data_IF_354997505932
#
_entry.id   IF_354997505932
#
_cell.length_a   1.000
_cell.length_b   1.000
_cell.length_c   1.000
_cell.angle_alpha   90.00
_cell.angle_beta   90.00
_cell.angle_gamma   90.00
#
_symmetry.space_group_name_H-M   'P 1'
#
loop_
_entity.id
_entity.type
_entity.pdbx_description
1 polymer ?
#
# COMPACT_ATOMS: atom_id res chain seq x y z
N UNK A 1 4.71 -8.90 -18.87
CA UNK A 1 6.31 -8.49 -18.57
C UNK A 1 6.46 -8.98 -17.02
N UNK A 2 7.53 -8.96 -16.81
CA UNK A 2 7.89 -9.30 -15.41
C UNK A 2 7.85 -7.93 -14.49
N UNK A 3 7.34 -8.59 -12.97
CA UNK A 3 7.15 -7.67 -11.93
C UNK A 3 8.53 -6.34 -11.58
N UNK A 4 8.37 -5.88 -11.33
CA UNK A 4 9.18 -4.58 -10.99
C UNK A 4 9.45 -4.52 -9.77
N UNK A 5 10.91 -4.37 -9.56
CA UNK A 5 11.67 -3.99 -8.07
C UNK A 5 12.18 -2.41 -8.33
N UNK A 6 11.73 -2.21 -6.71
CA UNK A 6 12.06 -0.84 -6.29
C UNK A 6 13.77 -0.69 -5.11
N UNK A 7 14.00 0.33 -5.17
CA UNK A 7 14.69 0.56 -3.95
C UNK A 7 13.69 0.89 -3.02
N UNK A 8 14.11 0.63 -1.84
CA UNK A 8 13.05 1.34 -0.64
C UNK A 8 12.24 2.69 -0.21
N UNK A 9 11.29 2.63 -0.58
CA UNK A 9 10.38 3.97 -0.99
C UNK A 9 9.63 4.34 0.72
N UNK A 10 9.88 5.43 1.23
CA UNK A 10 9.02 5.58 2.54
C UNK A 10 7.33 5.85 1.66
N UNK A 11 6.89 5.31 3.02
CA UNK A 11 5.31 5.93 2.69
C UNK A 11 5.07 7.21 3.37
N UNK A 12 4.48 8.04 2.04
CA UNK A 12 3.55 9.25 3.11
C UNK A 12 2.15 9.14 2.71
N UNK A 13 2.14 9.51 4.17
CA UNK A 13 0.32 9.53 4.16
C UNK A 13 -0.57 10.98 3.35
N UNK A 14 -1.21 10.93 3.05
CA UNK A 14 -1.93 11.57 1.33
C UNK A 14 -3.67 11.39 2.09
N UNK A 15 -4.35 12.72 2.14
CA UNK A 15 -5.56 12.62 1.60
C UNK A 15 -6.09 12.59 0.54
N UNK A 16 -5.75 12.59 -0.73
CA UNK A 16 -5.90 11.65 -1.74
C UNK A 16 -4.64 10.79 -2.28
N UNK A 17 -5.42 9.53 -2.83
CA UNK A 17 -3.95 8.41 -3.55
C UNK A 17 -4.38 8.93 -5.00
N UNK A 18 -5.24 10.04 -5.69
CA UNK A 18 -5.94 9.67 -7.17
C UNK A 18 -5.85 10.65 -7.62
N UNK A 19 -4.87 11.80 -6.57
CA UNK A 19 -4.60 13.21 -7.14
C UNK A 19 -3.28 13.06 -8.12
N UNK A 20 -2.75 14.05 -9.19
CA UNK A 20 -1.78 13.83 -9.62
C UNK A 20 -0.33 14.08 -9.09
N UNK A 21 -0.66 14.34 -8.04
CA UNK A 21 0.60 14.74 -6.76
C UNK A 21 0.92 13.69 -6.06
N UNK A 22 -0.04 12.61 -5.69
CA UNK A 22 0.08 11.50 -5.41
C UNK A 22 1.71 11.16 -4.99
N UNK A 23 2.52 11.50 -4.68
CA UNK A 23 4.07 10.62 -4.93
C UNK A 23 4.17 8.67 -4.53
N UNK A 24 5.15 7.88 -5.30
CA UNK A 24 5.40 6.78 -4.97
C UNK A 24 5.13 6.30 -3.69
N UNK A 25 4.57 5.34 -3.42
CA UNK A 25 4.46 4.37 -2.19
C UNK A 25 3.48 5.39 -1.04
N UNK A 26 2.68 6.52 -1.20
CA UNK A 26 1.64 7.25 -0.38
C UNK A 26 0.53 6.27 -0.18
N UNK A 27 0.20 6.42 0.89
CA UNK A 27 -0.87 5.78 1.74
C UNK A 27 -2.14 6.93 2.07
N UNK A 28 -3.01 6.20 1.41
CA UNK A 28 -4.14 7.01 2.21
C UNK A 28 -5.56 5.90 2.58
N UNK A 29 -5.17 5.93 4.06
CA UNK A 29 -6.37 5.31 5.14
C UNK A 29 -7.74 5.56 4.91
N UNK A 30 -8.52 4.49 4.67
CA UNK A 30 -9.53 4.76 4.93
C UNK A 30 -10.67 4.21 5.98
N UNK A 31 -11.74 4.53 6.57
CA UNK A 31 -12.07 4.05 8.02
C UNK A 31 -13.66 3.19 7.81
N UNK A 32 -13.98 2.66 8.52
CA UNK A 32 -15.45 2.03 8.66
C UNK A 32 -16.51 3.13 9.38
N UNK A 33 -17.38 3.13 9.31
CA UNK A 33 -18.46 3.59 9.83
C UNK A 33 -18.28 3.99 11.25
N UNK A 34 -17.27 3.21 11.97
CA UNK A 34 -17.17 3.67 13.34
C UNK A 34 -16.02 4.43 13.73
N UNK A 35 -15.43 5.30 12.65
CA UNK A 35 -13.92 5.76 13.00
C UNK A 35 -12.60 4.92 12.71
N UNK A 36 -12.71 3.66 12.76
CA UNK A 36 -11.86 2.81 12.87
C UNK A 36 -11.12 2.50 11.45
N UNK A 37 -9.88 2.31 11.05
CA UNK A 37 -9.16 2.45 9.87
C UNK A 37 -9.23 0.84 9.33
N UNK A 38 -10.36 1.14 8.25
CA UNK A 38 -10.42 -0.62 7.44
C UNK A 38 -9.42 -1.27 6.74
N UNK A 39 -8.58 0.18 6.51
CA UNK A 39 -7.66 -0.10 5.46
C UNK A 39 -6.66 0.77 4.48
N UNK A 40 -6.07 0.57 3.69
CA UNK A 40 -6.00 1.73 2.68
C UNK A 40 -5.39 1.79 1.77
N UNK A 41 -5.49 2.30 0.70
CA UNK A 41 -4.81 2.20 -0.62
C UNK A 41 -3.81 2.72 -0.48
N UNK A 42 -2.75 2.55 -1.78
CA UNK A 42 -1.41 2.80 -2.03
C UNK A 42 -1.27 3.08 -3.58
N UNK A 43 -0.26 3.93 -3.57
CA UNK A 43 0.09 4.27 -5.11
C UNK A 43 1.32 3.44 -5.19
N UNK A 44 1.36 2.89 -6.28
CA UNK A 44 2.60 1.77 -6.55
C UNK A 44 3.66 2.30 -6.32
N UNK A 45 4.89 1.49 -5.26
CA UNK A 45 6.19 2.26 -4.80
C UNK A 45 7.32 2.27 -6.49
N UNK A 46 7.05 2.02 -7.38
CA UNK A 46 7.52 1.74 -8.64
C UNK A 46 7.54 3.38 -9.28
N UNK A 47 6.42 3.80 -8.62
CA UNK A 47 5.66 5.43 -9.57
C UNK A 47 5.17 5.73 -10.47
N UNK A 48 5.14 4.11 -11.17
CA UNK A 48 3.97 4.03 -12.57
C UNK A 48 2.28 5.02 -12.05
N UNK A 49 1.68 4.87 -10.52
CA UNK A 49 0.62 5.61 -10.38
C UNK A 49 -0.31 4.43 -10.06
N UNK A 50 -0.54 3.19 -10.57
CA UNK A 50 -1.20 1.99 -10.54
C UNK A 50 -1.61 2.30 -8.58
N UNK A 51 -2.70 2.07 -8.87
CA UNK A 51 -3.37 1.86 -7.07
C UNK A 51 -3.83 0.51 -6.28
N UNK A 52 -3.06 0.47 -5.76
CA UNK A 52 -3.42 -1.05 -4.84
C UNK A 52 -4.06 -0.58 -3.48
N UNK A 53 -4.40 -1.49 -2.79
CA UNK A 53 -5.74 -1.49 -1.49
C UNK A 53 -5.26 -2.95 -0.44
N UNK A 54 -5.01 -2.66 0.76
CA UNK A 54 -4.43 -3.29 1.53
C UNK A 54 -5.66 -3.28 2.62
N UNK A 55 -6.56 -3.97 3.33
CA UNK A 55 -7.55 -4.18 4.17
C UNK A 55 -6.80 -4.52 5.48
N UNK A 56 -6.98 -4.01 6.68
CA UNK A 56 -6.16 -4.27 7.82
C UNK A 56 -7.72 -4.50 8.72
N UNK A 57 -8.76 -4.34 8.43
CA UNK A 57 -9.51 -4.91 9.64
C UNK A 57 -11.10 -5.60 8.80
N UNK A 58 -11.67 -6.68 9.49
CA UNK A 58 -12.55 -7.85 9.25
C UNK A 58 -11.95 -9.04 8.93
N UNK A 59 -12.19 -9.51 8.33
CA UNK A 59 -12.21 -11.52 7.47
C UNK A 59 -11.16 -11.27 6.60
N UNK A 60 -9.94 -11.71 6.65
CA UNK A 60 -9.29 -11.58 5.76
C UNK A 60 -8.24 -10.43 5.55
N UNK A 61 -8.46 -9.82 6.64
CA UNK A 61 -7.54 -8.43 6.63
C UNK A 61 -5.66 -9.04 6.86
N UNK A 62 -4.92 -8.31 6.46
CA UNK A 62 -3.77 -8.54 7.07
C UNK A 62 -3.73 -8.07 8.15
N UNK A 63 -2.40 -8.49 8.91
CA UNK A 63 -2.10 -7.89 10.31
C UNK A 63 -1.65 -6.98 10.74
N UNK A 64 -1.74 -5.65 10.67
CA UNK A 64 -1.46 -4.33 11.08
C UNK A 64 -1.08 -4.08 12.53
N UNK A 65 -0.18 -3.09 12.33
CA UNK A 65 0.32 -2.59 13.66
C UNK A 65 -0.43 -1.26 14.09
N UNK A 66 -1.40 -0.68 13.42
CA UNK A 66 -2.33 0.37 14.18
C UNK A 66 -1.58 1.75 14.04
N UNK A 67 -0.53 1.79 13.18
CA UNK A 67 0.18 2.65 13.44
C UNK A 67 -0.28 3.68 11.92
N UNK A 68 -0.64 4.91 12.18
CA UNK A 68 -0.84 5.62 10.33
C UNK A 68 0.74 5.74 10.19
N UNK A 69 1.66 6.81 10.78
CA UNK A 69 2.73 7.45 11.19
C UNK A 69 4.10 6.30 10.35
N UNK A 70 4.05 4.69 11.11
CA UNK A 70 4.86 4.02 10.39
C UNK A 70 4.19 3.00 10.22
N UNK A 71 3.05 2.82 9.42
CA UNK A 71 2.58 1.27 9.25
C UNK A 71 3.36 0.02 9.15
N UNK A 72 2.75 -0.66 9.52
CA UNK A 72 3.72 -1.92 9.06
C UNK A 72 2.23 -3.10 8.74
N UNK A 73 2.47 -3.96 7.93
CA UNK A 73 1.71 -5.30 7.79
C UNK A 73 2.25 -6.40 7.03
N UNK A 74 1.90 -7.41 8.43
CA UNK A 74 2.73 -8.64 8.13
C UNK A 74 2.17 -9.63 7.15
N UNK A 75 2.29 -9.45 6.02
CA UNK A 75 2.60 -10.36 4.42
C UNK A 75 3.13 -8.93 3.70
N UNK A 76 3.24 -9.98 2.75
CA UNK A 76 4.00 -9.32 1.63
C UNK A 76 2.75 -9.14 0.61
N UNK A 77 2.88 -7.58 0.12
CA UNK A 77 1.43 -7.04 -0.27
C UNK A 77 1.89 -7.25 -2.38
N UNK A 78 1.19 -7.91 -2.83
CA UNK A 78 1.42 -8.28 -4.57
C UNK A 78 0.37 -7.35 -5.22
N UNK A 79 0.53 -6.81 -5.88
CA UNK A 79 0.03 -5.40 -6.86
C UNK A 79 -0.56 -5.96 -8.19
N UNK A 80 -1.42 -6.71 -8.94
CA UNK A 80 -1.22 -7.15 -10.42
C UNK A 80 -1.95 -5.62 -11.18
N UNK A 81 -1.00 -6.21 -12.60
CA UNK A 81 -1.69 -5.42 -13.77
C UNK A 81 -2.90 -5.93 -14.11
N UNK A 82 -3.69 -5.24 -14.91
CA UNK A 82 -5.19 -5.29 -15.37
C UNK A 82 -4.75 -6.83 -15.67
N UNK A 83 -4.19 -7.44 -16.59
CA UNK A 83 -4.10 -9.06 -16.67
C UNK A 83 -3.78 -9.97 -16.29
N UNK A 84 -4.19 -9.38 -14.57
CA UNK A 84 -3.40 -10.36 -13.69
C UNK A 84 -2.11 -10.80 -13.49
N UNK A 85 -1.28 -10.36 -14.39
CA UNK A 85 0.03 -10.38 -13.89
C UNK A 85 0.54 -10.04 -12.65
N UNK A 86 1.67 -10.27 -12.34
CA UNK A 86 2.38 -9.55 -10.84
C UNK A 86 3.13 -8.30 -11.74
N UNK A 87 2.80 -7.43 -10.60
CA UNK A 87 3.46 -5.58 -11.66
C UNK A 87 4.70 -5.71 -10.05
N UNK A 88 3.93 -5.67 -9.18
CA UNK A 88 5.22 -4.97 -8.12
C UNK A 88 4.39 -6.07 -6.50
N UNK A 89 5.61 -6.20 -6.40
CA UNK A 89 5.37 -7.18 -4.83
C UNK A 89 6.60 -7.23 -4.00
N UNK A 90 6.00 -6.65 -2.40
CA UNK A 90 7.13 -6.68 -1.39
C UNK A 90 6.15 -6.22 0.19
N UNK A 91 7.22 -5.22 0.76
CA UNK A 91 6.71 -5.37 2.29
C UNK A 91 6.47 -4.40 2.69
N UNK A 92 5.70 -4.05 3.64
CA UNK A 92 5.59 -2.55 4.33
C UNK A 92 5.66 -2.93 5.49
N UNK A 93 6.92 -2.42 6.19
CA UNK A 93 7.67 -2.20 7.64
C UNK A 93 8.11 -0.73 7.83
N UNK A 94 7.37 -0.52 9.04
CA UNK A 94 7.59 0.78 9.65
C UNK A 94 7.86 2.00 8.85
N UNK A 95 6.57 1.88 7.64
CA UNK A 95 6.52 3.01 7.12
C UNK A 95 7.00 3.00 5.91
N UNK A 96 8.07 2.10 5.43
CA UNK A 96 9.10 1.84 4.41
C UNK A 96 8.07 0.65 3.28
N UNK A 97 8.09 0.62 2.11
CA UNK A 97 8.12 -0.21 0.97
C UNK A 97 9.29 -0.53 0.52
N UNK A 98 9.38 -2.22 0.42
CA UNK A 98 10.46 -2.75 0.42
C UNK A 98 10.19 -3.92 -0.64
N UNK A 99 10.52 -3.96 -2.01
CA UNK A 99 10.51 -5.20 -2.90
C UNK A 99 11.14 -6.42 -2.36
N UNK A 100 10.68 -7.44 -2.65
CA UNK A 100 11.01 -8.40 -2.27
C UNK A 100 12.27 -9.39 -3.21
#
# INVERSE_FOLDING_TARGET
MSEVKTEPVAASLVDSIVADEAPAGAIKFYETADHKPAGFHFQCPCGCRQVGGVKVAGPGAWTWNGSRDKPTVRASVLLHNHDMSPHWHGYLTDGVWESC
#
